data_IF_807072014049
#
_entry.id   IF_807072014049
#
_cell.length_a   1.000
_cell.length_b   1.000
_cell.length_c   1.000
_cell.angle_alpha   90.00
_cell.angle_beta   90.00
_cell.angle_gamma   90.00
#
_symmetry.space_group_name_H-M   'P 1'
#
loop_
_entity.id
_entity.type
_entity.pdbx_description
1 polymer ?
#
# COMPACT_ATOMS: atom_id res chain seq x y z
N UNK A 1 -1.20 14.05 -13.68
CA UNK A 1 -1.78 13.52 -14.43
C UNK A 1 -1.61 12.05 -14.72
N UNK A 2 -2.02 11.26 -15.03
CA UNK A 2 -1.86 9.74 -15.57
C UNK A 2 -2.59 9.82 -16.77
N UNK A 3 -1.93 9.28 -17.73
CA UNK A 3 -2.56 9.82 -19.51
C UNK A 3 -1.73 8.16 -19.61
N UNK A 4 -2.76 7.08 -19.84
CA UNK A 4 -2.13 5.64 -20.39
C UNK A 4 -1.59 4.97 -19.60
N UNK A 5 -1.63 4.75 -18.11
CA UNK A 5 -0.67 4.08 -16.79
C UNK A 5 -0.77 2.85 -16.99
N UNK A 6 0.39 2.06 -16.84
CA UNK A 6 0.29 0.30 -16.86
C UNK A 6 0.53 0.46 -15.41
N UNK A 7 -0.05 -1.09 -15.04
CA UNK A 7 0.51 -1.74 -13.95
C UNK A 7 1.68 -2.69 -13.91
N UNK A 8 2.53 -2.89 -13.25
CA UNK A 8 2.77 -2.38 -12.13
C UNK A 8 3.42 -0.96 -12.16
N UNK A 9 3.11 0.30 -11.35
CA UNK A 9 3.90 1.60 -11.48
C UNK A 9 4.18 1.97 -10.05
N UNK A 10 5.71 1.10 -9.66
CA UNK A 10 6.09 1.35 -8.76
C UNK A 10 6.79 2.56 -8.68
N UNK A 11 6.52 3.62 -9.63
CA UNK A 11 7.60 4.67 -9.56
C UNK A 11 6.60 6.04 -8.69
N UNK A 12 5.07 5.41 -9.01
CA UNK A 12 4.24 6.63 -8.26
C UNK A 12 3.14 5.74 -7.39
N UNK A 13 3.34 4.46 -7.28
CA UNK A 13 2.53 3.85 -6.68
C UNK A 13 3.41 2.72 -5.33
N UNK A 14 3.34 3.04 -4.65
CA UNK A 14 4.36 1.91 -3.58
C UNK A 14 4.11 1.74 -2.82
N UNK A 15 3.65 -0.12 -2.69
CA UNK A 15 3.42 -0.48 -1.50
C UNK A 15 4.11 -1.09 -0.42
N UNK A 16 4.19 -0.89 0.66
CA UNK A 16 5.10 -0.66 2.04
C UNK A 16 4.06 -2.20 2.94
N UNK A 17 4.80 -2.87 3.42
CA UNK A 17 4.49 -3.54 4.51
C UNK A 17 5.00 -3.25 6.15
N UNK A 18 4.29 -3.30 6.84
CA UNK A 18 4.80 -3.33 8.30
C UNK A 18 4.35 -4.53 8.98
N UNK A 19 5.20 -5.06 9.79
CA UNK A 19 4.82 -6.52 11.20
C UNK A 19 5.37 -6.07 12.28
N UNK A 20 5.01 -7.05 13.35
CA UNK A 20 5.64 -6.37 14.57
C UNK A 20 7.43 -6.44 14.66
N UNK A 21 7.78 -7.08 13.56
CA UNK A 21 9.31 -7.12 13.67
C UNK A 21 10.18 -6.04 13.37
N UNK A 22 9.19 -4.84 12.49
CA UNK A 22 9.42 -3.68 11.91
C UNK A 22 8.36 -2.57 11.94
N UNK A 23 8.24 -2.62 13.22
CA UNK A 23 6.90 -1.76 13.39
C UNK A 23 7.05 0.11 12.78
N UNK A 24 8.32 0.31 13.16
CA UNK A 24 9.17 1.53 12.75
C UNK A 24 9.39 1.80 11.37
N UNK A 25 9.98 0.95 10.57
CA UNK A 25 10.75 1.35 9.40
C UNK A 25 9.76 0.08 8.48
N UNK A 26 9.09 0.68 7.50
CA UNK A 26 8.53 -0.20 6.52
C UNK A 26 9.31 -1.02 5.32
N UNK A 27 8.88 -2.33 5.12
CA UNK A 27 9.87 -2.91 3.65
C UNK A 27 8.73 -2.16 2.55
N UNK A 28 9.55 -2.20 1.75
CA UNK A 28 8.88 -1.46 0.43
C UNK A 28 8.78 -2.88 -0.38
N UNK A 29 7.59 -3.69 -1.01
CA UNK A 29 7.00 -4.94 -0.81
C UNK A 29 6.61 -4.54 -2.52
N UNK A 30 7.29 -5.32 -3.40
CA UNK A 30 5.92 -5.57 -4.79
C UNK A 30 6.29 -7.31 -5.04
N UNK A 31 5.23 -8.01 -6.16
CA UNK A 31 4.75 -8.88 -6.31
C UNK A 31 6.39 -9.87 -6.55
N UNK A 32 7.32 -9.32 -6.77
CA UNK A 32 8.76 -10.24 -7.12
C UNK A 32 9.60 -10.23 -6.08
N UNK A 33 9.39 -9.43 -4.53
CA UNK A 33 10.41 -9.65 -3.87
C UNK A 33 9.40 -9.89 -2.66
N UNK A 34 8.43 -10.60 -2.77
CA UNK A 34 7.54 -10.66 -2.07
C UNK A 34 7.74 -12.07 -0.65
N UNK A 35 8.54 -12.84 -1.97
CA UNK A 35 8.92 -14.17 -1.00
C UNK A 35 10.10 -13.91 0.08
N UNK A 36 10.73 -12.95 -0.41
CA UNK A 36 11.82 -12.81 0.53
C UNK A 36 11.62 -11.24 1.34
N UNK A 37 10.40 -10.79 1.20
CA UNK A 37 10.03 -9.71 2.45
C UNK A 37 9.51 -10.24 3.45
N UNK A 38 9.22 -9.26 4.75
CA UNK A 38 8.78 -10.15 5.51
C UNK A 38 7.21 -10.27 5.50
N UNK A 39 6.85 -10.54 4.49
CA UNK A 39 5.17 -10.26 4.66
C UNK A 39 4.98 -12.48 5.25
N UNK A 40 3.82 -12.50 5.52
CA UNK A 40 3.57 -13.49 6.12
C UNK A 40 2.30 -14.47 5.96
N UNK A 41 2.26 -14.94 5.09
CA UNK A 41 0.86 -15.51 4.45
C UNK A 41 -0.13 -16.00 5.24
N UNK A 42 0.31 -16.88 6.30
CA UNK A 42 -0.61 -16.95 7.58
C UNK A 42 -1.30 -16.17 8.23
N UNK A 43 -1.13 -15.11 7.99
CA UNK A 43 -1.27 -13.75 8.49
C UNK A 43 -2.52 -13.06 8.30
N UNK A 44 -3.32 -11.96 8.56
CA UNK A 44 -4.37 -11.50 7.84
C UNK A 44 -3.47 -10.12 7.06
N UNK A 45 -3.89 -9.48 5.72
CA UNK A 45 -3.76 -8.41 4.99
C UNK A 45 -4.97 -7.12 5.96
N UNK A 46 -4.36 -6.10 6.18
CA UNK A 46 -5.04 -4.82 6.54
C UNK A 46 -4.16 -3.70 5.71
N UNK A 47 -5.12 -3.26 4.46
CA UNK A 47 -4.39 -2.08 3.22
C UNK A 47 -5.03 -1.04 4.05
N UNK A 48 -3.65 -0.09 4.66
CA UNK A 48 -3.99 1.51 4.82
C UNK A 48 -3.90 2.52 3.11
N UNK A 49 -4.43 2.91 3.41
CA UNK A 49 -4.62 3.90 1.87
C UNK A 49 -4.88 5.44 1.95
N UNK A 50 -3.95 5.98 1.98
CA UNK A 50 -3.67 7.76 2.04
C UNK A 50 -4.90 8.48 1.37
N UNK A 51 -5.34 9.70 1.57
CA UNK A 51 -6.14 10.28 0.75
C UNK A 51 -5.18 11.41 -0.16
N UNK A 52 -6.67 12.71 -0.37
CA UNK A 52 -5.55 13.44 -0.93
C UNK A 52 -5.04 14.57 -0.04
N UNK A 53 -3.80 15.10 -1.26
CA UNK A 53 -2.51 15.96 -0.65
C UNK A 53 -1.93 15.33 0.79
N UNK A 54 -1.67 14.19 0.91
CA UNK A 54 -1.42 13.49 1.70
C UNK A 54 -0.38 12.25 1.34
N UNK A 55 0.26 11.47 2.27
CA UNK A 55 1.53 9.98 2.29
C UNK A 55 0.54 9.54 3.42
N UNK A 56 1.81 8.22 2.83
CA UNK A 56 1.94 7.03 3.94
C UNK A 56 2.19 7.56 5.63
N UNK A 57 3.13 8.73 5.83
CA UNK A 57 3.51 8.65 7.04
C UNK A 57 2.15 9.69 7.64
N UNK A 58 1.12 10.04 7.05
CA UNK A 58 0.03 10.97 7.64
C UNK A 58 0.24 10.66 9.49
N UNK A 59 0.30 10.51 10.40
CA UNK A 59 0.12 10.92 11.49
C UNK A 59 -1.08 9.59 12.58
N UNK A 60 -2.45 10.35 11.52
CA UNK A 60 -3.77 9.41 11.40
C UNK A 60 -3.49 7.85 11.33
N UNK A 61 -2.82 7.70 9.99
CA UNK A 61 -2.89 6.52 9.18
C UNK A 61 -2.02 5.62 9.98
N UNK A 62 -0.53 6.63 10.80
CA UNK A 62 0.39 5.93 11.33
C UNK A 62 -0.09 5.47 12.90
N UNK A 63 -0.67 6.18 13.15
CA UNK A 63 -1.42 5.56 14.60
C UNK A 63 -2.50 4.78 14.40
N UNK A 64 -3.26 4.48 13.26
CA UNK A 64 -4.44 3.12 12.70
C UNK A 64 -3.74 1.70 12.45
N UNK A 65 -2.15 2.17 12.13
CA UNK A 65 -1.31 1.15 11.63
C UNK A 65 -0.50 0.23 13.05
N UNK A 66 -0.23 0.90 13.96
CA UNK A 66 0.33 1.34 15.46
C UNK A 66 -0.88 0.01 16.32
N UNK A 67 -2.21 0.43 15.99
CA UNK A 67 -2.83 -0.11 16.57
C UNK A 67 -3.01 -1.40 16.13
N UNK A 68 -3.68 -1.59 14.98
CA UNK A 68 -3.23 -3.12 14.21
C UNK A 68 -2.40 -4.03 14.57
N UNK A 69 -0.83 -3.38 14.64
CA UNK A 69 0.20 -3.94 15.06
C UNK A 69 0.13 -5.02 16.68
N UNK A 70 -0.26 -3.60 17.35
CA UNK A 70 -0.51 -4.17 18.65
C UNK A 70 -1.87 -4.99 18.79
N UNK A 71 -2.87 -5.19 18.14
CA UNK A 71 -3.95 -5.97 18.70
C UNK A 71 -4.33 -7.39 17.58
N UNK A 72 -3.42 -6.98 16.64
CA UNK A 72 -3.29 -8.52 15.48
C UNK A 72 -2.39 -8.47 14.84
N UNK A 73 -1.99 -10.08 15.04
CA UNK A 73 -0.35 -10.27 14.40
C UNK A 73 -0.59 -10.44 12.80
N UNK A 74 -0.47 -9.01 12.04
CA UNK A 74 -0.95 -9.20 10.98
C UNK A 74 -0.52 -8.46 9.88
N UNK A 75 -0.09 -8.62 8.58
CA UNK A 75 0.83 -7.98 7.43
C UNK A 75 0.06 -6.36 7.41
N UNK A 76 0.56 -5.69 7.67
CA UNK A 76 -0.10 -4.18 7.60
C UNK A 76 0.28 -3.28 6.51
N UNK A 77 -0.01 -3.49 5.72
CA UNK A 77 0.40 -2.90 4.54
C UNK A 77 -0.28 -1.12 4.41
N UNK A 78 0.62 -0.89 3.88
CA UNK A 78 0.67 0.99 3.45
C UNK A 78 0.46 1.82 1.84
N UNK A 79 -0.14 1.95 1.66
CA UNK A 79 -0.28 2.42 -0.34
C UNK A 79 -0.12 3.71 -0.14
N UNK A 80 1.22 3.95 -0.90
CA UNK A 80 1.73 5.54 -0.75
C UNK A 80 1.99 5.77 -2.44
N UNK A 81 0.89 6.74 -2.62
CA UNK A 81 0.50 7.24 -4.17
C UNK A 81 0.95 8.83 -4.02
N UNK A 82 1.93 9.89 -3.07
CA UNK A 82 1.52 11.26 -3.19
C UNK A 82 1.64 11.89 -4.36
N UNK A 83 2.79 11.01 -5.81
CA UNK A 83 2.71 11.75 -6.77
C UNK A 83 1.45 12.43 -7.63
N UNK A 84 0.82 11.10 -7.21
CA UNK A 84 -0.61 10.84 -7.64
C UNK A 84 -1.78 12.41 -7.34
N UNK A 85 -1.52 12.45 -6.09
CA UNK A 85 -2.77 13.18 -4.95
C UNK A 85 -2.21 14.30 -4.74
N UNK A 86 -1.42 15.27 -5.35
CA UNK A 86 -0.96 16.59 -4.39
C UNK A 86 -1.69 17.78 -4.79
N UNK A 87 -2.11 18.17 -4.27
CA UNK A 87 -2.66 19.59 -3.91
C UNK A 87 -1.82 20.79 -5.46
N UNK A 88 -2.38 21.41 -5.47
CA UNK A 88 -3.91 21.84 -5.03
C UNK A 88 -5.20 21.26 -6.07
N UNK A 89 -4.87 20.39 -7.49
CA UNK A 89 -5.62 20.33 -8.26
C UNK A 89 -6.21 18.83 -7.48
N UNK A 90 -7.15 19.36 -6.94
CA UNK A 90 -8.42 17.86 -6.86
C UNK A 90 -8.80 16.99 -7.67
N UNK A 91 -9.37 17.71 -8.58
CA UNK A 91 -10.08 16.75 -10.25
C UNK A 91 -8.71 15.86 -10.62
N UNK A 92 -7.38 16.32 -10.56
CA UNK A 92 -6.50 15.63 -11.16
C UNK A 92 -6.33 14.20 -10.03
N UNK A 93 -6.66 14.49 -8.29
CA UNK A 93 -6.26 13.34 -8.27
C UNK A 93 -7.82 12.44 -8.19
N UNK A 94 -8.57 12.66 -8.32
CA UNK A 94 -10.29 11.90 -8.45
C UNK A 94 -9.82 11.21 -9.63
N UNK A 95 -9.34 11.64 -10.74
CA UNK A 95 -8.93 11.29 -11.74
C UNK A 95 -8.21 9.89 -11.88
N UNK A 96 -6.68 9.93 -10.92
CA UNK A 96 -5.74 9.23 -10.59
C UNK A 96 -6.62 7.88 -10.01
N UNK A 97 -7.58 8.20 -9.46
CA UNK A 97 -8.29 6.82 -8.23
C UNK A 97 -7.87 5.61 -8.73
N UNK A 98 -8.57 6.08 -10.42
CA UNK A 98 -8.94 4.67 -11.60
C UNK A 98 -7.54 3.72 -11.62
N UNK A 99 -6.43 4.60 -11.92
CA UNK A 99 -5.22 3.76 -12.28
C UNK A 99 -5.08 3.76 -10.89
N UNK A 100 -4.66 4.67 -9.40
CA UNK A 100 -4.44 3.37 -8.40
C UNK A 100 -4.99 2.26 -8.31
N UNK A 101 -6.26 2.50 -7.86
CA UNK A 101 -7.17 0.89 -8.06
C UNK A 101 -6.65 -0.04 -8.68
N UNK A 102 -6.42 0.57 -9.89
CA UNK A 102 -6.08 -1.11 -10.96
C UNK A 102 -4.70 -1.32 -10.63
N UNK A 103 -3.90 -0.47 -10.38
CA UNK A 103 -2.72 -1.13 -10.05
C UNK A 103 -2.06 -1.92 -8.60
N UNK A 104 -3.22 -1.34 -7.50
CA UNK A 104 -3.30 -2.45 -6.26
C UNK A 104 -4.23 -3.25 -6.82
N UNK A 105 -5.06 -3.36 -7.49
CA UNK A 105 -5.64 -4.82 -7.53
C UNK A 105 -4.63 -5.99 -7.66
N UNK A 106 -3.73 -5.55 -8.43
CA UNK A 106 -2.84 -6.46 -8.81
C UNK A 106 -2.08 -7.21 -7.87
N UNK A 107 -1.41 -6.38 -6.62
CA UNK A 107 -1.01 -6.77 -5.25
C UNK A 107 -2.20 -7.67 -4.65
N UNK A 108 -3.79 -7.03 -4.51
CA UNK A 108 -4.42 -7.54 -3.88
C UNK A 108 -4.79 -9.31 -4.72
N UNK A 109 -4.61 -9.10 -5.97
CA UNK A 109 -4.89 -10.62 -6.53
C UNK A 109 -3.67 -11.81 -6.10
N UNK A 110 -2.53 -10.92 -6.59
CA UNK A 110 -1.36 -11.45 -6.11
C UNK A 110 -1.14 -12.31 -4.46
N UNK A 111 -1.27 -11.46 -3.87
CA UNK A 111 -1.47 -12.38 -2.25
C UNK A 111 -2.34 -12.96 -2.11
N UNK A 112 -3.67 -13.35 -2.78
CA UNK A 112 -4.72 -13.84 -2.81
C UNK A 112 -3.45 -15.52 -3.33
N UNK A 113 -3.15 -15.28 -4.18
CA UNK A 113 -2.64 -16.45 -5.24
C UNK A 113 -1.56 -17.46 -4.41
N UNK A 114 -1.33 -16.27 -3.37
CA UNK A 114 -0.23 -17.02 -2.26
C UNK A 114 -0.20 -17.78 -1.31
N UNK A 115 -1.87 -17.10 -0.98
CA UNK A 115 -2.45 -18.11 0.26
C UNK A 115 -3.36 -19.31 -0.03
N UNK A 116 -3.34 -19.53 -1.46
CA UNK A 116 -3.88 -20.88 -1.91
C UNK A 116 -3.32 -21.66 -2.20
N UNK A 117 -1.80 -21.65 -2.11
CA UNK A 117 -0.85 -23.01 -2.39
C UNK A 117 -0.37 -23.41 -0.94
#
# INVERSE_FOLDING_TARGET
LVVNGHCPDTDNIRTYIYTRSNSEDPQFVTLDNITTSLYKPDRPNKLIIHGYNADMYQDSLQQIKTEYLKLVDANVWTVNWPSLCKGPCYPFAVYNLGHVGQCLAQLVVGLRRLVGT
#
